data_IF_601428936522
#
_entry.id   IF_601428936522
#
_cell.length_a   1.000
_cell.length_b   1.000
_cell.length_c   1.000
_cell.angle_alpha   90.00
_cell.angle_beta   90.00
_cell.angle_gamma   90.00
#
_symmetry.space_group_name_H-M   'P 1'
#
loop_
_entity.id
_entity.type
_entity.pdbx_description
1 polymer ?
#
# COMPACT_ATOMS: atom_id res chain seq x y z
N UNK A 1 16.49 -8.09 -2.88
CA UNK A 1 15.81 -7.01 -2.37
C UNK A 1 14.63 -7.11 -1.52
N UNK A 2 14.64 -6.54 -0.57
CA UNK A 2 14.24 -6.23 0.88
C UNK A 2 12.95 -5.64 0.92
N UNK A 3 11.70 -5.78 0.53
CA UNK A 3 10.80 -4.51 0.31
C UNK A 3 10.78 -3.36 1.77
N UNK A 4 11.57 -3.76 2.62
CA UNK A 4 11.81 -3.21 3.79
C UNK A 4 12.64 -1.76 3.78
N UNK A 5 13.78 -2.49 2.74
CA UNK A 5 14.75 -1.01 2.28
C UNK A 5 13.95 -0.27 1.17
N UNK A 6 13.15 -0.91 0.62
CA UNK A 6 13.02 -0.01 -0.53
C UNK A 6 11.85 0.94 0.29
N UNK A 7 11.13 0.37 1.42
CA UNK A 7 9.98 1.10 2.27
C UNK A 7 10.86 2.63 2.89
N UNK A 8 12.19 2.16 3.47
CA UNK A 8 12.61 3.13 3.85
C UNK A 8 13.21 3.94 2.97
N UNK A 9 13.18 3.89 2.01
CA UNK A 9 13.55 4.95 0.78
C UNK A 9 12.59 6.00 0.41
N UNK A 10 11.41 5.45 0.81
CA UNK A 10 9.81 6.08 0.46
C UNK A 10 9.30 5.38 -0.66
N UNK A 11 9.89 4.31 -1.04
CA UNK A 11 9.07 3.22 -2.39
C UNK A 11 8.56 2.06 -1.86
N UNK A 12 6.60 2.60 -2.19
CA UNK A 12 6.33 1.30 -2.53
C UNK A 12 6.20 0.07 -3.33
N UNK A 13 6.73 -0.76 -3.59
CA UNK A 13 7.02 -2.15 -4.08
C UNK A 13 6.43 -3.09 -3.81
N UNK A 14 5.34 -4.01 -4.62
CA UNK A 14 5.27 -5.22 -4.36
C UNK A 14 5.53 -5.90 -5.69
N UNK A 15 5.58 -7.28 -5.04
CA UNK A 15 5.59 -8.71 -6.04
C UNK A 15 4.76 -8.73 -7.62
N UNK A 16 4.98 -9.31 -8.02
CA UNK A 16 4.44 -9.61 -9.69
C UNK A 16 4.73 -11.00 -10.11
N UNK A 17 3.64 -11.93 -10.35
CA UNK A 17 3.92 -12.74 -11.03
C UNK A 17 3.08 -13.24 -12.44
N UNK A 18 4.47 -13.06 -13.43
CA UNK A 18 3.58 -12.96 -14.71
C UNK A 18 3.35 -14.08 -15.45
N UNK A 19 3.40 -14.96 -14.91
CA UNK A 19 2.84 -16.50 -15.31
C UNK A 19 1.00 -16.60 -14.72
N UNK A 20 0.88 -16.18 -13.49
CA UNK A 20 -0.56 -16.12 -12.19
C UNK A 20 -0.99 -14.79 -12.98
N UNK A 21 -0.43 -13.70 -13.32
CA UNK A 21 -0.85 -12.35 -13.40
C UNK A 21 -1.26 -12.02 -12.40
N UNK A 22 -0.95 -12.19 -10.45
CA UNK A 22 -1.59 -11.71 -9.84
C UNK A 22 0.04 -10.87 -8.46
N UNK A 23 -0.76 -9.93 -8.07
CA UNK A 23 0.07 -8.82 -6.88
C UNK A 23 0.29 -9.41 -5.98
N UNK A 24 1.40 -9.68 -5.42
CA UNK A 24 1.57 -10.20 -4.11
C UNK A 24 2.24 -9.16 -3.00
N UNK A 25 1.35 -8.41 -2.17
CA UNK A 25 1.93 -7.87 -1.06
C UNK A 25 1.83 -8.44 0.40
N UNK A 26 3.08 -8.76 1.43
CA UNK A 26 4.36 -7.99 1.40
C UNK A 26 4.71 -9.18 0.17
N UNK A 27 5.45 -8.67 -0.59
CA UNK A 27 6.41 -9.34 -1.84
C UNK A 27 7.33 -10.41 -1.34
N UNK A 28 6.98 -11.50 -1.73
CA UNK A 28 7.99 -12.92 -1.29
C UNK A 28 8.88 -12.92 -2.32
N UNK A 29 10.36 -13.87 -2.58
CA UNK A 29 11.07 -13.99 -3.37
C UNK A 29 10.24 -14.63 -4.75
N UNK A 30 9.04 -15.69 -4.35
CA UNK A 30 8.02 -16.28 -4.99
C UNK A 30 6.76 -16.38 -4.92
N UNK A 31 5.95 -16.72 -6.17
CA UNK A 31 5.02 -16.66 -6.18
C UNK A 31 3.87 -17.98 -5.35
N UNK A 32 3.09 -18.00 -4.18
CA UNK A 32 2.36 -18.48 -3.64
C UNK A 32 1.88 -19.76 -4.74
N UNK A 33 1.04 -19.92 -5.56
CA UNK A 33 0.08 -20.53 -6.81
C UNK A 33 1.11 -20.91 -7.71
N UNK A 34 2.17 -20.66 -7.88
CA UNK A 34 2.94 -21.55 -9.16
C UNK A 34 4.00 -21.52 -8.78
N UNK A 35 4.45 -21.26 -7.26
CA UNK A 35 6.39 -21.14 -6.83
C UNK A 35 7.11 -20.52 -8.21
N UNK A 36 6.62 -19.97 -8.99
CA UNK A 36 7.94 -18.81 -10.04
C UNK A 36 8.22 -17.64 -9.27
N UNK A 37 9.42 -17.12 -9.54
CA UNK A 37 10.07 -16.06 -9.06
C UNK A 37 9.09 -14.96 -9.51
N UNK A 38 8.89 -14.00 -8.71
CA UNK A 38 8.32 -12.73 -8.35
C UNK A 38 9.19 -11.74 -8.91
N UNK A 39 8.68 -10.69 -9.93
CA UNK A 39 9.23 -9.47 -10.43
C UNK A 39 8.77 -8.09 -9.27
N UNK A 40 9.80 -7.46 -9.30
CA UNK A 40 9.22 -6.20 -8.38
C UNK A 40 9.12 -4.89 -8.99
N UNK A 41 7.75 -4.65 -8.75
CA UNK A 41 7.85 -3.16 -9.42
C UNK A 41 7.05 -2.16 -7.91
N UNK A 42 7.19 -0.88 -8.54
CA UNK A 42 6.44 0.27 -7.68
C UNK A 42 5.06 0.13 -7.98
N UNK A 43 4.20 0.77 -7.08
CA UNK A 43 2.85 1.38 -7.03
C UNK A 43 2.61 2.55 -7.53
N UNK A 44 2.49 2.66 -8.63
CA UNK A 44 2.34 4.32 -9.38
C UNK A 44 0.76 4.46 -9.64
N UNK A 45 -0.42 3.83 -9.10
CA UNK A 45 -1.74 4.35 -9.09
C UNK A 45 -2.07 4.60 -7.96
N UNK A 46 -3.23 5.42 -8.02
CA UNK A 46 -3.86 5.74 -6.61
C UNK A 46 -4.43 4.58 -5.77
N UNK A 47 -4.77 4.55 -4.49
CA UNK A 47 -5.75 3.46 -4.51
C UNK A 47 -6.84 3.85 -3.67
N UNK A 48 -7.39 3.27 -3.19
CA UNK A 48 -9.32 3.40 -3.18
C UNK A 48 -9.44 3.37 -1.67
N UNK A 49 -9.90 4.45 -0.66
CA UNK A 49 -9.72 3.81 0.42
C UNK A 49 -11.39 3.19 0.82
N UNK A 50 -11.19 2.18 1.82
CA UNK A 50 -11.83 0.98 1.92
C UNK A 50 -12.78 1.09 2.95
N UNK A 51 -11.92 1.52 3.92
CA UNK A 51 -12.53 1.82 5.41
C UNK A 51 -11.73 2.99 6.26
N UNK A 52 -12.18 3.08 7.03
CA UNK A 52 -11.38 4.30 8.23
C UNK A 52 -12.41 4.51 9.23
N UNK A 53 -11.30 5.34 10.23
CA UNK A 53 -11.54 5.48 11.63
C UNK A 53 -11.04 6.44 12.08
N UNK A 54 -11.46 7.00 13.34
CA UNK A 54 -10.58 7.90 13.94
C UNK A 54 -10.77 7.94 15.30
N UNK A 55 -9.91 7.56 16.05
CA UNK A 55 -9.57 7.93 17.75
C UNK A 55 -8.65 8.31 18.18
N UNK A 56 -9.26 9.23 19.31
CA UNK A 56 -7.76 10.34 20.14
C UNK A 56 -7.05 11.14 19.05
N UNK A 57 -7.99 11.81 18.05
CA UNK A 57 -7.63 12.73 17.14
C UNK A 57 -6.51 11.98 16.05
N UNK A 58 -6.36 10.93 15.87
CA UNK A 58 -5.96 9.78 14.90
C UNK A 58 -6.53 9.36 13.65
N UNK A 59 -6.65 9.69 12.99
CA UNK A 59 -7.34 9.01 11.92
C UNK A 59 -6.21 8.09 10.69
N UNK A 60 -7.20 7.30 10.46
CA UNK A 60 -6.31 5.94 10.10
C UNK A 60 -7.62 4.92 8.75
N UNK A 61 -7.29 4.10 7.93
CA UNK A 61 -7.67 3.57 7.17
C UNK A 61 -6.99 2.68 6.37
N UNK A 62 -7.78 1.68 5.67
CA UNK A 62 -7.13 0.75 4.92
C UNK A 62 -7.77 1.33 3.30
N UNK A 63 -6.84 1.15 2.99
CA UNK A 63 -6.37 2.09 1.47
C UNK A 63 -6.00 0.56 0.28
N UNK A 64 -6.80 0.21 -0.78
CA UNK A 64 -6.51 -0.89 -1.83
C UNK A 64 -6.06 -0.78 -3.05
N UNK A 65 -4.78 -1.23 -3.31
CA UNK A 65 -4.32 -0.57 -4.91
C UNK A 65 -4.52 -1.95 -5.72
N UNK A 66 -4.46 -1.56 -6.39
CA UNK A 66 -5.07 -2.57 -8.06
C UNK A 66 -5.69 -3.11 -7.65
N UNK A 67 -6.46 -3.32 -6.56
CA UNK A 67 -7.70 -4.01 -6.61
C UNK A 67 -7.60 -5.53 -5.88
N UNK A 68 -6.17 -5.85 -5.12
CA UNK A 68 -5.73 -6.88 -4.53
C UNK A 68 -5.32 -6.37 -3.45
N UNK A 69 -4.14 -5.58 -3.32
CA UNK A 69 -3.51 -5.06 -2.40
C UNK A 69 -4.06 -4.26 -1.13
N UNK A 70 -4.30 -4.56 0.26
CA UNK A 70 -4.62 -3.74 1.34
C UNK A 70 -3.72 -2.87 2.31
N UNK A 71 -3.63 -2.23 2.35
CA UNK A 71 -2.79 -1.60 3.42
C UNK A 71 -3.35 -0.53 4.20
N UNK A 72 -2.77 -0.57 5.49
CA UNK A 72 -3.59 -0.05 6.72
C UNK A 72 -2.53 1.26 6.69
N UNK A 73 -2.89 2.52 7.15
CA UNK A 73 -1.95 3.34 7.62
C UNK A 73 -2.35 4.57 7.99
N UNK A 74 -1.77 5.94 8.55
CA UNK A 74 -2.32 6.70 8.87
C UNK A 74 -2.98 8.26 7.58
N UNK A 75 -4.10 8.50 7.93
CA UNK A 75 -4.71 9.59 6.88
C UNK A 75 -4.69 11.33 7.71
N UNK A 76 -3.91 11.34 6.50
CA UNK A 76 -3.78 12.86 6.66
C UNK A 76 -4.66 13.91 5.64
N UNK A 77 -4.36 15.23 5.68
CA UNK A 77 -4.95 16.34 4.69
C UNK A 77 -6.77 16.53 5.01
N UNK A 78 -7.07 15.74 5.90
CA UNK A 78 -8.79 16.31 6.53
C UNK A 78 -8.72 15.43 7.68
N UNK A 79 -9.47 15.54 8.28
CA UNK A 79 -10.18 15.03 9.38
C UNK A 79 -11.67 13.86 9.42
N UNK A 80 -12.45 14.03 8.06
CA UNK A 80 -13.15 13.14 7.58
C UNK A 80 -12.91 12.52 6.21
N UNK A 81 -13.11 11.53 6.25
CA UNK A 81 -12.94 10.81 4.72
C UNK A 81 -14.27 10.28 3.92
N UNK A 82 -14.14 10.39 2.85
CA UNK A 82 -15.32 9.18 2.05
C UNK A 82 -14.79 8.08 1.46
N UNK A 83 -15.44 6.75 1.81
CA UNK A 83 -15.08 5.45 0.93
C UNK A 83 -15.12 5.22 0.26
N UNK A 84 -14.24 5.14 -0.65
CA UNK A 84 -14.43 4.85 -2.87
C UNK A 84 -13.42 6.10 -2.40
N UNK A 85 -13.46 7.68 -1.91
CA UNK A 85 -12.03 8.19 -2.70
C UNK A 85 -11.04 7.29 -2.99
N UNK A 86 -10.14 8.38 -4.09
CA UNK A 86 -8.75 8.48 -4.09
C UNK A 86 -7.79 9.06 -3.09
N UNK A 87 -6.55 7.79 -2.90
CA UNK A 87 -5.98 8.38 -1.89
C UNK A 87 -4.14 8.01 -2.50
N UNK A 88 -3.44 8.54 -2.15
CA UNK A 88 -2.14 8.27 -2.61
C UNK A 88 -1.21 8.51 -1.39
N UNK A 89 -0.08 7.92 -1.60
CA UNK A 89 1.28 7.58 -0.51
C UNK A 89 1.72 9.32 -0.34
N UNK A 90 1.36 9.38 0.71
CA UNK A 90 2.54 10.70 1.14
C UNK A 90 3.68 10.28 1.47
N UNK A 91 4.00 9.47 2.86
CA UNK A 91 5.17 8.92 3.33
C UNK A 91 4.85 7.69 3.35
N UNK A 92 6.07 6.42 3.15
CA UNK A 92 6.46 5.20 3.70
C UNK A 92 7.35 5.24 4.14
N UNK A 93 7.57 3.56 4.84
CA UNK A 93 8.71 3.38 5.52
C UNK A 93 8.86 2.47 6.46
N UNK A 94 9.97 1.49 7.20
CA UNK A 94 9.43 0.55 7.99
C UNK A 94 10.02 0.87 9.05
N UNK A 95 9.62 0.47 10.54
CA UNK A 95 9.70 0.08 11.67
C UNK A 95 9.34 -0.81 12.28
N UNK A 96 9.98 -1.91 12.54
CA UNK A 96 9.77 -3.04 12.48
C UNK A 96 8.45 -3.58 11.94
N UNK A 97 7.38 -2.45 11.09
CA UNK A 97 6.70 -3.29 10.69
C UNK A 97 6.83 -1.91 9.26
N UNK A 98 5.91 -2.30 8.23
CA UNK A 98 5.35 -1.18 7.36
C UNK A 98 4.60 -0.06 7.81
N UNK A 99 4.83 1.23 7.86
CA UNK A 99 4.22 1.96 8.01
C UNK A 99 3.93 3.31 6.53
N UNK A 100 2.85 3.40 6.95
CA UNK A 100 1.93 4.66 5.86
C UNK A 100 1.46 5.80 6.32
N UNK A 101 1.53 6.50 5.43
CA UNK A 101 0.70 7.70 5.65
C UNK A 101 0.34 8.54 4.28
N UNK A 102 -1.05 8.29 4.09
CA UNK A 102 -1.68 8.36 2.69
C UNK A 102 -2.51 9.57 3.43
N UNK A 103 -2.96 10.46 2.10
CA UNK A 103 -3.64 11.95 1.81
C UNK A 103 -4.67 11.54 0.28
N UNK A 104 -5.49 12.51 0.25
CA UNK A 104 -6.10 12.47 -1.00
C UNK A 104 -5.40 12.36 -2.04
N UNK A 105 -6.06 11.87 -3.28
CA UNK A 105 -5.55 12.95 -4.36
C UNK A 105 -6.21 13.96 -4.51
N UNK A 106 -5.52 14.77 -4.85
CA UNK A 106 -6.42 16.33 -5.47
C UNK A 106 -5.96 16.22 -6.80
N UNK A 107 -5.68 15.68 -7.94
CA UNK A 107 -5.31 15.97 -9.43
C UNK A 107 -6.99 15.32 -9.73
#
# INVERSE_FOLDING_TARGET
>A
MRFEDELKKGSFIVGRCSKCHITVWPPSDFCTKCFEKLEYSPITQPGVLIEWSSKEGRVFGIVEFEQTVRVIGALAGSSSFNVGQKMIIQECGYENSPIFLFCPDSS
#
